data_IF_701165683580
#
_entry.id   IF_701165683580
#
_cell.length_a   1.000
_cell.length_b   1.000
_cell.length_c   1.000
_cell.angle_alpha   90.00
_cell.angle_beta   90.00
_cell.angle_gamma   90.00
#
_symmetry.space_group_name_H-M   'P 1'
#
loop_
_entity.id
_entity.type
_entity.pdbx_description
1 polymer ?
#
# COMPACT_ATOMS: atom_id res chain seq x y z
N UNK A 1 -9.10 -8.44 -8.93
CA UNK A 1 -9.49 -8.26 -7.67
C UNK A 1 -8.42 -7.70 -6.50
N UNK A 2 -7.15 -7.71 -6.57
CA UNK A 2 -6.00 -7.07 -6.03
C UNK A 2 -6.06 -5.65 -5.75
N UNK A 3 -6.58 -4.83 -6.87
CA UNK A 3 -6.71 -3.41 -6.97
C UNK A 3 -8.14 -3.20 -6.01
N UNK A 4 -8.67 -3.85 -6.46
CA UNK A 4 -10.52 -3.45 -5.71
C UNK A 4 -9.98 -3.33 -3.90
N UNK A 5 -9.31 -4.88 -3.79
CA UNK A 5 -9.07 -4.95 -2.41
C UNK A 5 -8.18 -3.89 -1.55
N UNK A 6 -7.31 -3.86 -2.22
CA UNK A 6 -6.12 -2.08 -2.03
C UNK A 6 -6.65 -0.76 -1.54
N UNK A 7 -7.94 -0.79 -3.04
CA UNK A 7 -8.24 0.71 -2.18
C UNK A 7 -9.74 0.29 -1.52
N UNK A 8 -9.92 -0.91 -1.46
CA UNK A 8 -10.88 -0.61 -0.02
C UNK A 8 -10.36 -0.99 1.06
N UNK A 9 -9.39 -1.57 1.18
CA UNK A 9 -8.48 -1.40 2.20
C UNK A 9 -8.06 0.10 2.77
N UNK A 10 -7.78 1.09 1.85
CA UNK A 10 -7.12 2.19 1.67
C UNK A 10 -8.30 3.04 2.32
N UNK A 11 -9.60 3.03 1.90
CA UNK A 11 -10.85 3.92 2.37
C UNK A 11 -11.20 3.38 3.34
N UNK A 12 -11.23 2.44 3.69
CA UNK A 12 -10.99 2.00 5.58
C UNK A 12 -10.38 2.40 6.28
N UNK A 13 -8.64 1.90 6.01
CA UNK A 13 -8.09 3.12 6.49
C UNK A 13 -7.45 4.44 6.92
N UNK A 14 -8.27 5.07 5.74
CA UNK A 14 -8.58 6.56 6.11
C UNK A 14 -9.69 6.64 6.89
N UNK A 15 -10.45 6.12 6.85
CA UNK A 15 -11.67 6.63 7.31
C UNK A 15 -11.73 5.89 9.20
N UNK A 16 -10.93 5.37 8.99
CA UNK A 16 -10.36 4.82 10.69
C UNK A 16 -9.22 6.27 11.38
N UNK A 17 -8.81 6.20 10.50
CA UNK A 17 -7.36 7.46 11.11
C UNK A 17 -8.23 8.98 10.95
N UNK A 18 -9.31 9.07 9.88
CA UNK A 18 -9.97 10.37 9.88
C UNK A 18 -10.82 10.62 11.48
N UNK A 19 -11.34 9.26 12.02
CA UNK A 19 -12.20 9.52 13.25
C UNK A 19 -11.12 9.46 14.57
N UNK A 20 -10.45 8.29 14.69
CA UNK A 20 -9.29 8.48 15.06
C UNK A 20 -8.24 10.22 15.67
N UNK A 21 -8.01 10.46 14.33
CA UNK A 21 -7.56 11.99 14.32
C UNK A 21 -8.19 13.00 14.40
N UNK A 22 -9.70 12.90 14.96
CA UNK A 22 -10.92 13.74 14.81
C UNK A 22 -10.73 14.80 13.64
N UNK A 23 -10.13 14.31 12.61
CA UNK A 23 -10.21 15.84 11.44
C UNK A 23 -11.69 15.85 10.52
N UNK A 24 -11.94 16.71 10.81
CA UNK A 24 -13.06 17.31 9.92
C UNK A 24 -13.10 17.90 8.07
N UNK A 25 -12.10 18.47 7.66
CA UNK A 25 -11.81 18.78 6.67
C UNK A 25 -10.89 18.01 5.56
N UNK A 26 -11.40 16.75 5.66
CA UNK A 26 -10.81 15.93 4.55
C UNK A 26 -11.41 15.42 3.65
N UNK A 27 -11.13 15.81 1.82
CA UNK A 27 -11.71 14.95 1.24
C UNK A 27 -11.44 13.72 1.25
N UNK A 28 -12.48 12.84 1.41
CA UNK A 28 -12.21 11.54 1.81
C UNK A 28 -11.65 10.79 0.80
N UNK A 29 -12.20 11.34 -0.10
CA UNK A 29 -12.34 10.67 -1.73
C UNK A 29 -11.03 10.54 -2.42
N UNK A 30 -10.31 12.09 -2.26
CA UNK A 30 -9.00 12.51 -2.74
C UNK A 30 -8.22 12.42 -2.01
N UNK A 31 -8.22 11.65 -0.57
CA UNK A 31 -7.17 11.44 0.33
C UNK A 31 -6.18 10.90 -0.34
N UNK A 32 -6.11 9.76 -0.83
CA UNK A 32 -5.34 8.52 -1.17
C UNK A 32 -4.53 9.17 -2.37
N UNK A 33 -4.73 10.10 -3.04
CA UNK A 33 -3.86 10.73 -3.97
C UNK A 33 -3.31 12.40 -3.48
N UNK A 34 -3.92 12.35 -2.57
CA UNK A 34 -3.50 13.97 -2.10
C UNK A 34 -2.15 14.11 -1.72
N UNK A 35 -0.97 14.94 -3.09
CA UNK A 35 0.35 14.85 -2.48
C UNK A 35 0.78 16.37 -2.28
N UNK A 36 -0.32 17.43 -2.05
CA UNK A 36 -0.14 18.75 -2.09
C UNK A 36 -0.30 19.60 -0.61
N UNK A 37 -0.72 18.62 0.49
CA UNK A 37 -0.66 18.59 1.94
C UNK A 37 0.76 18.95 2.10
N UNK A 38 0.98 20.29 2.94
CA UNK A 38 2.00 20.40 3.37
C UNK A 38 2.64 19.34 4.88
N UNK A 39 4.12 18.95 4.48
CA UNK A 39 4.50 18.42 5.75
C UNK A 39 4.99 18.65 6.85
N UNK A 40 4.16 18.38 7.77
CA UNK A 40 3.90 18.78 9.37
C UNK A 40 3.48 17.88 10.04
N UNK A 41 4.34 17.22 10.81
CA UNK A 41 3.75 15.82 12.05
C UNK A 41 3.17 16.50 12.59
N UNK A 42 2.77 18.18 12.61
CA UNK A 42 1.76 18.66 13.97
C UNK A 42 0.38 18.73 13.08
N UNK A 43 0.52 18.74 11.76
CA UNK A 43 -0.60 18.92 10.59
C UNK A 43 -1.55 17.21 11.06
N UNK A 44 -2.75 17.58 11.21
CA UNK A 44 -3.63 16.00 11.56
C UNK A 44 -3.49 15.41 10.01
N UNK A 45 -3.96 16.96 8.94
CA UNK A 45 -4.31 15.73 7.88
C UNK A 45 -3.19 15.46 6.96
N UNK A 46 -1.61 15.57 7.27
CA UNK A 46 -0.49 15.42 6.73
C UNK A 46 -0.27 13.99 7.50
N UNK A 47 -0.96 13.87 8.85
CA UNK A 47 -1.02 12.57 9.32
C UNK A 47 -1.40 11.86 9.45
N UNK A 48 -2.98 11.91 8.50
CA UNK A 48 -3.80 10.71 8.17
C UNK A 48 -3.51 10.70 6.66
N UNK A 49 -2.78 11.50 6.13
CA UNK A 49 -2.36 10.87 4.83
C UNK A 49 -0.93 9.55 5.01
N UNK A 50 -0.12 10.37 5.38
CA UNK A 50 1.43 9.45 5.17
C UNK A 50 0.93 7.59 6.46
N UNK A 51 -0.17 8.45 7.80
CA UNK A 51 0.09 6.79 7.94
C UNK A 51 -1.35 6.21 7.46
N UNK A 52 -2.13 6.52 6.57
CA UNK A 52 -3.01 5.69 5.64
C UNK A 52 -2.47 5.05 5.07
N UNK A 53 -1.43 5.60 4.14
CA UNK A 53 -0.60 5.12 2.97
C UNK A 53 0.08 3.90 3.81
N UNK A 54 0.88 4.21 5.08
CA UNK A 54 2.05 3.23 5.48
C UNK A 54 1.32 1.94 5.78
N UNK A 55 0.06 2.31 6.79
CA UNK A 55 -1.07 1.10 6.95
C UNK A 55 -1.48 -0.04 5.65
N UNK A 56 -1.94 1.35 5.43
CA UNK A 56 -2.66 0.49 3.82
C UNK A 56 -1.35 -0.68 3.06
N UNK A 57 -0.70 0.14 2.80
CA UNK A 57 0.58 -0.56 2.27
C UNK A 57 1.12 -1.70 3.07
N UNK A 58 1.27 -1.95 4.49
CA UNK A 58 1.37 -3.26 5.22
C UNK A 58 0.55 -3.93 5.57
N UNK A 59 -0.99 -3.57 5.65
CA UNK A 59 -2.15 -4.74 5.33
C UNK A 59 -2.25 -5.39 4.27
N UNK A 60 -2.01 -4.37 3.13
CA UNK A 60 -2.50 -5.02 1.54
C UNK A 60 -0.99 -5.67 1.43
N UNK A 61 0.22 -5.99 2.41
CA UNK A 61 1.13 -6.73 1.63
C UNK A 61 0.97 -8.02 2.82
N UNK A 62 0.03 -7.80 3.75
CA UNK A 62 -0.63 -9.09 4.73
C UNK A 62 -1.75 -9.99 3.63
N UNK A 63 -2.69 -9.02 2.64
CA UNK A 63 -3.70 -9.83 2.63
C UNK A 63 -3.50 -10.13 1.35
N UNK A 64 -2.49 -10.02 0.39
CA UNK A 64 -2.03 -10.09 -0.75
C UNK A 64 -1.19 -11.37 -0.88
N UNK A 65 -0.49 -11.38 0.39
CA UNK A 65 0.64 -12.97 0.94
C UNK A 65 -0.68 -14.08 1.07
N UNK A 66 -1.95 -13.87 1.43
CA UNK A 66 -2.70 -14.21 1.75
C UNK A 66 -3.50 -14.85 0.28
N UNK A 67 -3.91 -13.76 -0.29
CA UNK A 67 -4.31 -13.94 -1.37
C UNK A 67 -3.86 -15.15 -2.55
N UNK A 68 -2.28 -14.56 -2.91
CA UNK A 68 -1.88 -15.18 -3.66
C UNK A 68 -1.15 -15.94 -3.70
N UNK A 69 -0.60 -15.91 -2.58
CA UNK A 69 -0.14 -17.61 -2.26
C UNK A 69 1.72 -17.42 -2.99
N UNK A 70 1.81 -17.00 -3.80
CA UNK A 70 2.87 -16.45 -4.99
C UNK A 70 3.62 -15.32 -5.12
N UNK A 71 4.68 -15.34 -5.35
CA UNK A 71 5.43 -13.98 -5.65
C UNK A 71 4.72 -12.14 -5.53
N UNK A 72 4.50 -12.25 -4.14
CA UNK A 72 3.82 -10.56 -3.75
C UNK A 72 4.40 -9.49 -4.37
N UNK A 73 5.88 -9.37 -4.10
CA UNK A 73 6.62 -8.36 -4.99
C UNK A 73 6.06 -7.91 -6.30
N UNK A 74 5.71 -8.72 -7.15
CA UNK A 74 5.14 -7.98 -8.35
C UNK A 74 3.76 -7.38 -8.17
N UNK A 75 2.89 -8.25 -7.40
CA UNK A 75 1.68 -7.42 -7.28
C UNK A 75 1.96 -5.60 -6.73
N UNK A 76 2.97 -6.11 -6.04
CA UNK A 76 3.25 -4.33 -4.73
C UNK A 76 3.99 -3.68 -5.73
N UNK A 77 4.65 -3.85 -7.14
CA UNK A 77 5.08 -3.13 -7.87
C UNK A 77 3.90 -2.45 -8.82
N UNK A 78 3.07 -3.70 -9.36
CA UNK A 78 1.75 -3.46 -10.02
C UNK A 78 0.87 -1.73 -9.62
N UNK A 79 0.56 -2.68 -8.16
CA UNK A 79 -0.18 -1.63 -7.33
C UNK A 79 0.32 -0.44 -6.92
N UNK A 80 1.71 -0.40 -6.73
CA UNK A 80 2.24 1.35 -6.29
C UNK A 80 2.35 1.73 -7.95
N UNK A 81 2.78 1.08 -8.94
CA UNK A 81 2.30 1.95 -10.68
C UNK A 81 1.36 2.33 -10.97
N UNK A 82 0.16 1.57 -10.27
CA UNK A 82 -1.38 1.67 -10.84
C UNK A 82 -2.01 3.15 -9.94
N UNK A 83 -1.24 2.97 -8.88
CA UNK A 83 -1.89 4.20 -7.68
C UNK A 83 -1.27 5.14 -8.28
N UNK A 84 0.35 5.41 -8.39
CA UNK A 84 1.06 6.49 -9.11
C UNK A 84 0.30 7.11 -10.03
N UNK A 85 0.31 6.11 -11.12
CA UNK A 85 -0.87 6.65 -12.58
C UNK A 85 -1.84 7.26 -12.04
N UNK A 86 -3.21 6.18 -11.11
CA UNK A 86 -4.32 7.40 -10.70
C UNK A 86 -3.77 8.51 -10.32
N UNK A 87 -2.86 8.76 -9.23
CA UNK A 87 -2.48 9.74 -9.00
C UNK A 87 -2.04 11.02 -9.67
N UNK A 88 -1.30 10.62 -10.63
CA UNK A 88 -1.30 11.61 -11.63
C UNK A 88 -2.73 12.06 -12.58
N UNK A 89 -3.45 10.86 -12.72
CA UNK A 89 -4.84 11.22 -13.30
C UNK A 89 -5.65 11.86 -12.86
N UNK A 90 -5.52 11.75 -11.08
CA UNK A 90 -6.63 12.41 -10.54
C UNK A 90 -6.36 14.05 -9.97
N UNK A 91 -5.11 14.25 -10.25
CA UNK A 91 -4.88 15.52 -10.03
C UNK A 91 -3.98 16.80 -11.18
N UNK A 92 -4.70 15.59 -12.23
CA UNK A 92 -4.03 16.36 -13.50
C UNK A 92 -2.74 17.09 -13.56
N UNK A 93 -1.37 16.45 -12.73
CA UNK A 93 -0.77 16.85 -12.49
C UNK A 93 0.46 16.11 -11.99
N UNK A 94 1.88 15.98 -12.17
CA UNK A 94 2.60 14.82 -11.74
C UNK A 94 3.44 15.02 -10.26
N UNK A 95 3.40 14.19 -9.46
CA UNK A 95 3.89 14.41 -8.01
C UNK A 95 5.51 14.49 -7.97
N UNK A 96 5.54 16.03 -7.68
CA UNK A 96 6.93 16.75 -7.61
C UNK A 96 7.24 16.32 -5.90
N UNK A 97 5.79 16.24 -5.25
CA UNK A 97 6.41 16.23 -4.12
C UNK A 97 6.96 15.11 -3.18
N UNK A 98 8.51 15.42 -2.49
CA UNK A 98 10.03 14.74 -1.90
C UNK A 98 9.86 13.52 -1.01
N UNK A 99 8.31 14.34 -0.36
CA UNK A 99 8.18 13.23 1.22
C UNK A 99 6.58 12.48 0.61
N UNK A 100 6.24 12.87 -0.73
CA UNK A 100 5.12 11.45 -0.47
C UNK A 100 5.78 10.51 -1.40
N UNK A 101 6.81 10.92 -2.20
CA UNK A 101 7.95 9.39 -2.81
C UNK A 101 8.61 8.71 -1.91
N UNK A 102 8.88 9.53 -0.31
CA UNK A 102 9.48 8.73 0.65
C UNK A 102 8.42 7.80 1.44
N UNK A 103 7.12 8.28 1.30
CA UNK A 103 5.70 7.94 1.94
C UNK A 103 5.70 6.42 1.04
N UNK A 104 5.45 6.63 0.26
CA UNK A 104 4.91 5.66 -1.22
C UNK A 104 6.02 4.74 -1.31
N UNK A 105 7.88 5.04 -0.79
CA UNK A 105 8.82 4.20 -1.09
C UNK A 105 8.83 3.54 0.21
N UNK A 106 8.82 3.87 1.07
CA UNK A 106 8.50 3.18 2.69
C UNK A 106 7.52 1.96 2.78
N UNK A 107 6.20 2.05 2.15
CA UNK A 107 5.07 1.68 2.12
C UNK A 107 5.64 0.68 1.14
N UNK A 108 6.02 1.05 0.25
CA UNK A 108 6.21 -0.61 -1.01
C UNK A 108 7.19 -1.07 -0.62
N UNK A 109 8.21 -0.47 0.02
CA UNK A 109 9.31 -1.77 0.92
C UNK A 109 8.57 -2.72 2.13
N UNK A 110 7.92 -1.93 2.72
CA UNK A 110 7.17 -2.78 3.98
C UNK A 110 6.30 -3.51 3.33
N UNK A 111 5.56 -3.32 2.24
CA UNK A 111 4.65 -4.58 1.78
C UNK A 111 5.61 -5.75 0.88
N UNK A 112 6.55 -5.37 0.56
CA UNK A 112 7.46 -6.38 -0.32
C UNK A 112 7.67 -7.11 0.80
N UNK A 113 8.88 -6.71 1.65
CA UNK A 113 9.26 -7.40 3.06
C UNK A 113 8.49 -8.09 3.93
N UNK A 114 7.09 -7.40 4.40
CA UNK A 114 5.96 -8.01 5.18
C UNK A 114 5.23 -9.18 4.40
N UNK A 115 4.76 -8.89 3.14
CA UNK A 115 4.42 -9.60 2.09
C UNK A 115 4.99 -11.00 1.97
N UNK A 116 6.13 -11.10 1.74
CA UNK A 116 7.00 -11.66 0.84
C UNK A 116 7.28 -12.71 2.71
N UNK A 117 7.67 -12.23 3.80
CA UNK A 117 7.97 -12.88 4.96
C UNK A 117 6.60 -13.75 5.94
N UNK A 118 5.92 -13.31 5.24
CA UNK A 118 4.57 -13.86 5.80
C UNK A 118 3.93 -15.14 4.38
N UNK A 119 4.02 -14.48 3.36
CA UNK A 119 4.00 -15.84 2.42
C UNK A 119 5.29 -16.90 2.23
N UNK A 120 6.21 -16.89 2.86
CA UNK A 120 7.25 -17.68 3.03
C UNK A 120 7.13 -18.39 4.55
N UNK A 121 6.79 -17.51 5.52
CA UNK A 121 5.98 -18.39 6.62
C UNK A 121 4.46 -19.46 6.49
N UNK A 122 3.33 -18.51 5.84
CA UNK A 122 2.19 -19.85 5.29
C UNK A 122 2.42 -21.05 4.14
N UNK A 123 3.27 -20.47 3.43
CA UNK A 123 3.89 -21.32 1.91
C UNK A 123 4.90 -22.01 1.76
N UNK A 124 5.58 -21.81 3.13
CA UNK A 124 6.87 -22.71 2.94
C UNK A 124 7.33 -24.35 2.45
N UNK A 125 5.66 -25.18 2.76
CA UNK A 125 5.80 -26.68 2.11
C UNK A 125 5.52 -26.63 1.77
N UNK A 126 4.50 -25.85 0.88
CA UNK A 126 3.95 -25.66 -0.58
C UNK A 126 4.92 -25.36 -2.15
N UNK A 127 6.11 -25.12 -1.80
CA UNK A 127 7.20 -25.04 -2.58
C UNK A 127 7.60 -26.42 -2.93
N UNK A 128 6.41 -26.94 -4.40
CA UNK A 128 7.90 -27.34 -4.78
C UNK A 128 9.42 -27.09 -5.18
N UNK A 129 10.38 -27.65 -4.41
CA UNK A 129 11.43 -27.25 -4.54
C UNK A 129 12.00 -28.47 -5.99
N UNK A 130 12.86 -27.61 -7.02
CA UNK A 130 13.58 -28.07 -8.35
C UNK A 130 13.92 -29.75 -8.20
N UNK A 131 14.39 -29.41 -6.56
CA UNK A 131 15.01 -30.92 -6.21
C UNK A 131 13.84 -32.10 -6.26
N UNK A 132 12.85 -31.99 -5.84
CA UNK A 132 11.60 -32.77 -6.55
C UNK A 132 11.37 -33.38 -7.41
N UNK A 133 11.36 -32.44 -8.60
CA UNK A 133 11.12 -32.73 -10.10
C UNK A 133 12.14 -33.41 -10.65
N UNK A 134 13.37 -33.75 -10.42
CA UNK A 134 14.37 -34.13 -10.71
C UNK A 134 14.00 -35.49 -10.66
N UNK A 135 13.44 -36.15 -9.74
CA UNK A 135 13.09 -37.75 -9.24
C UNK A 135 11.75 -38.31 -9.70
N UNK A 136 11.04 -37.36 -11.09
CA UNK A 136 9.88 -37.90 -11.78
C UNK A 136 10.64 -38.06 -13.13
#
# INVERSE_FOLDING_TARGET
MCMVCFYSLYYIVVSLCIGLLRVHEINSLLAPFDYTTQPSWHNPKYLVGVISTEVTYFLGGLVFAWIVEEWVWDYAITVTLLHVAMTVTVMSDFPSTEHWWVALGSGLVMMIFGGQLLAYKLFRTNFVYPAELQNF
#
